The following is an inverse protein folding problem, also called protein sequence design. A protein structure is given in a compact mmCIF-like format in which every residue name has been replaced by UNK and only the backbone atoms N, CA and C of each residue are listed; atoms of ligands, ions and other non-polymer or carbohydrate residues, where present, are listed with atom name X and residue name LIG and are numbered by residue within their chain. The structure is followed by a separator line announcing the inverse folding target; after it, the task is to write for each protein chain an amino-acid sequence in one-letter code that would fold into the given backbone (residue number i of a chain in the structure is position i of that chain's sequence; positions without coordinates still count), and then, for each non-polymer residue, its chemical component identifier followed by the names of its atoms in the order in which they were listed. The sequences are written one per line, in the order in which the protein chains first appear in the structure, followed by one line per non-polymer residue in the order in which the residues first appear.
data_IF_601864966395
#
_entry.id   IF_601864966395
#
_cell.length_a   1.000
_cell.length_b   1.000
_cell.length_c   1.000
_cell.angle_alpha   90.00
_cell.angle_beta   90.00
_cell.angle_gamma   90.00
#
_symmetry.space_group_name_H-M   'P 1'
#
loop_
_entity.id
_entity.type
_entity.pdbx_description
1 polymer ?
2 non-polymer ?
3 water ?
#
# COMPACT_ATOMS: atom_id res chain seq x y z
N UNK A 1 11.55 -3.91 -19.08
CA UNK A 1 10.95 -4.59 -17.90
C UNK A 1 10.05 -5.74 -18.38
N UNK A 2 9.67 -6.67 -17.49
CA UNK A 2 8.84 -7.83 -17.81
C UNK A 2 7.37 -7.57 -18.11
N UNK A 3 6.76 -8.52 -18.80
CA UNK A 3 5.35 -8.48 -19.15
C UNK A 3 4.52 -8.70 -17.92
N UNK A 4 4.98 -9.60 -17.06
CA UNK A 4 4.30 -9.95 -15.81
C UNK A 4 5.19 -9.75 -14.59
N UNK A 5 4.62 -9.17 -13.53
CA UNK A 5 5.32 -8.96 -12.26
C UNK A 5 4.32 -9.29 -11.15
N UNK A 6 4.76 -10.09 -10.18
CA UNK A 6 3.92 -10.44 -9.06
C UNK A 6 4.86 -10.68 -7.91
N UNK A 7 4.90 -9.71 -6.99
CA UNK A 7 5.77 -9.80 -5.84
C UNK A 7 5.47 -10.93 -4.89
N UNK A 8 4.26 -11.50 -4.94
CA UNK A 8 3.88 -12.63 -4.10
C UNK A 8 4.72 -13.86 -4.48
N UNK A 9 5.04 -13.94 -5.77
CA UNK A 9 5.81 -15.02 -6.34
C UNK A 9 7.30 -14.96 -5.98
N UNK A 10 7.72 -13.83 -5.42
CA UNK A 10 9.10 -13.66 -5.03
C UNK A 10 9.21 -13.72 -3.50
N UNK A 11 8.11 -14.05 -2.84
CA UNK A 11 8.06 -14.15 -1.38
C UNK A 11 8.17 -12.81 -0.69
N UNK A 12 7.70 -11.76 -1.36
CA UNK A 12 7.78 -10.42 -0.83
C UNK A 12 6.49 -9.81 -0.29
N UNK A 13 5.38 -10.53 -0.29
CA UNK A 13 4.18 -9.97 0.30
C UNK A 13 3.57 -10.88 1.36
N UNK A 14 3.12 -10.25 2.45
CA UNK A 14 2.54 -10.95 3.59
C UNK A 14 1.04 -11.13 3.42
N UNK A 15 0.42 -11.92 4.30
CA UNK A 15 -1.02 -12.16 4.20
C UNK A 15 -1.86 -10.90 4.15
N UNK A 16 -3.03 -11.02 3.54
CA UNK A 16 -3.95 -9.92 3.42
C UNK A 16 -4.50 -9.58 4.81
N UNK A 17 -4.55 -8.29 5.10
CA UNK A 17 -5.04 -7.78 6.37
C UNK A 17 -6.40 -7.14 6.20
N UNK A 18 -6.99 -6.73 7.32
CA UNK A 18 -8.29 -6.09 7.33
C UNK A 18 -8.18 -4.90 8.26
N UNK A 19 -8.35 -3.69 7.72
CA UNK A 19 -8.23 -2.48 8.54
C UNK A 19 -9.43 -2.28 9.45
N UNK A 20 -10.54 -2.95 9.15
CA UNK A 20 -11.74 -2.81 9.94
C UNK A 20 -12.41 -1.47 9.68
N UNK A 21 -13.12 -0.98 10.68
CA UNK A 21 -13.79 0.31 10.58
C UNK A 21 -12.91 1.42 11.11
N UNK A 22 -11.81 1.68 10.43
CA UNK A 22 -10.87 2.73 10.81
C UNK A 22 -10.16 3.11 9.54
N UNK A 23 -10.10 4.41 9.24
CA UNK A 23 -9.45 4.90 8.05
C UNK A 23 -7.94 4.79 8.14
N UNK A 24 -7.47 3.56 8.34
CA UNK A 24 -6.04 3.27 8.46
C UNK A 24 -5.39 2.87 7.16
N UNK A 25 -6.18 2.84 6.10
CA UNK A 25 -5.71 2.46 4.76
C UNK A 25 -4.31 2.99 4.42
N UNK A 26 -4.06 4.26 4.71
CA UNK A 26 -2.78 4.87 4.41
C UNK A 26 -1.61 4.16 5.10
N UNK A 27 -1.87 3.66 6.30
CA UNK A 27 -0.85 2.96 7.11
C UNK A 27 -0.65 1.56 6.55
N UNK A 28 -1.75 0.85 6.30
CA UNK A 28 -1.69 -0.51 5.72
C UNK A 28 -0.92 -0.46 4.40
N UNK A 29 -1.28 0.53 3.59
CA UNK A 29 -0.67 0.77 2.31
C UNK A 29 0.84 0.95 2.41
N UNK A 30 1.27 1.84 3.29
CA UNK A 30 2.70 2.10 3.45
C UNK A 30 3.43 0.86 3.94
N UNK A 31 2.80 0.12 4.86
CA UNK A 31 3.38 -1.09 5.43
C UNK A 31 3.68 -2.15 4.36
N UNK A 32 2.77 -2.31 3.40
CA UNK A 32 2.97 -3.28 2.32
C UNK A 32 4.27 -2.93 1.59
N UNK A 33 4.48 -1.63 1.37
CA UNK A 33 5.68 -1.23 0.66
C UNK A 33 6.93 -1.53 1.48
N UNK A 34 6.85 -1.31 2.80
CA UNK A 34 7.97 -1.56 3.71
C UNK A 34 8.31 -3.06 3.79
N UNK A 35 7.30 -3.90 4.03
CA UNK A 35 7.50 -5.34 4.08
C UNK A 35 8.17 -5.80 2.79
N UNK A 36 7.74 -5.24 1.67
CA UNK A 36 8.30 -5.61 0.37
C UNK A 36 9.75 -5.21 0.11
N UNK A 37 10.11 -3.96 0.34
CA UNK A 37 11.49 -3.53 0.10
C UNK A 37 12.53 -4.23 1.01
N UNK A 38 12.19 -4.45 2.28
CA UNK A 38 13.09 -5.13 3.23
C UNK A 38 13.36 -6.57 2.75
N UNK A 39 12.34 -7.25 2.25
CA UNK A 39 12.52 -8.61 1.76
C UNK A 39 13.43 -8.61 0.56
N UNK A 40 13.19 -7.65 -0.34
CA UNK A 40 13.97 -7.49 -1.55
C UNK A 40 15.43 -7.17 -1.23
N UNK A 41 15.66 -6.37 -0.20
CA UNK A 41 17.02 -5.98 0.21
C UNK A 41 17.72 -7.02 1.08
N UNK A 42 17.08 -7.42 2.17
CA UNK A 42 17.65 -8.37 3.14
C UNK A 42 17.40 -9.86 2.93
N UNK A 43 16.26 -10.21 2.33
CA UNK A 43 15.95 -11.61 2.12
C UNK A 43 14.96 -12.14 3.14
N UNK A 44 14.57 -11.31 4.10
CA UNK A 44 13.62 -11.73 5.11
C UNK A 44 12.30 -11.03 4.96
N UNK A 45 11.23 -11.76 5.21
CA UNK A 45 9.89 -11.23 5.12
C UNK A 45 9.28 -11.13 6.50
N UNK A 46 8.97 -9.89 6.93
CA UNK A 46 8.35 -9.68 8.23
C UNK A 46 7.16 -8.78 8.11
N UNK A 47 6.24 -8.88 9.07
CA UNK A 47 5.07 -8.03 9.07
C UNK A 47 5.41 -6.86 9.96
N UNK A 48 5.10 -5.65 9.51
CA UNK A 48 5.37 -4.46 10.27
C UNK A 48 4.12 -3.82 10.80
N UNK A 49 4.30 -2.90 11.74
CA UNK A 49 3.19 -2.25 12.43
C UNK A 49 2.46 -1.07 11.76
N UNK A 50 1.18 -1.27 11.47
CA UNK A 50 0.34 -0.24 10.89
C UNK A 50 -0.17 0.62 12.05
N UNK A 51 -0.34 -0.02 13.22
CA UNK A 51 -0.81 0.66 14.40
C UNK A 51 0.19 1.74 14.81
N UNK A 52 1.47 1.42 14.69
CA UNK A 52 2.52 2.36 15.02
C UNK A 52 2.37 3.61 14.18
N UNK A 53 2.17 3.43 12.87
CA UNK A 53 2.00 4.54 11.94
C UNK A 53 0.74 5.32 12.33
N UNK A 54 -0.34 4.60 12.54
CA UNK A 54 -1.61 5.18 12.92
C UNK A 54 -1.51 6.12 14.13
N UNK A 55 -0.66 5.76 15.09
CA UNK A 55 -0.45 6.51 16.35
C UNK A 55 0.62 7.59 16.29
N UNK A 56 1.70 7.29 15.58
CA UNK A 56 2.85 8.18 15.51
C UNK A 56 2.97 9.14 14.34
N UNK A 57 2.03 9.09 13.39
CA UNK A 57 2.12 10.02 12.27
C UNK A 57 1.32 11.25 12.67
N UNK A 58 2.03 12.34 12.86
CA UNK A 58 1.49 13.64 13.25
C UNK A 58 0.78 14.38 12.09
N UNK A 59 1.22 14.14 10.86
CA UNK A 59 0.63 14.78 9.68
C UNK A 59 -0.63 14.07 9.20
N UNK A 60 -0.89 12.86 9.71
CA UNK A 60 -2.08 12.12 9.32
C UNK A 60 -3.14 12.25 10.40
N UNK A 61 -4.37 11.82 10.10
CA UNK A 61 -5.47 11.95 11.05
C UNK A 61 -5.96 10.66 11.69
N UNK A 62 -5.02 9.78 12.02
CA UNK A 62 -5.39 8.53 12.65
C UNK A 62 -6.42 7.74 11.86
N UNK A 63 -7.52 7.41 12.52
CA UNK A 63 -8.57 6.64 11.88
C UNK A 63 -9.48 7.48 10.99
N UNK A 64 -9.14 8.76 10.84
CA UNK A 64 -9.93 9.67 10.01
C UNK A 64 -9.29 9.87 8.65
N UNK A 65 -8.20 9.17 8.39
CA UNK A 65 -7.52 9.31 7.12
C UNK A 65 -6.09 9.68 7.37
N UNK A 66 -5.28 9.69 6.32
CA UNK A 66 -3.88 10.01 6.47
C UNK A 66 -3.16 9.97 5.16
N UNK A 67 -1.84 10.09 5.21
CA UNK A 67 -1.01 10.14 4.01
C UNK A 67 0.04 9.06 4.00
N UNK A 68 0.10 8.29 2.90
CA UNK A 68 1.08 7.21 2.73
C UNK A 68 2.51 7.75 2.69
N UNK A 69 2.68 8.92 2.07
CA UNK A 69 4.00 9.57 1.98
C UNK A 69 4.53 10.05 3.35
N UNK A 70 3.64 10.57 4.20
CA UNK A 70 4.07 11.04 5.52
C UNK A 70 4.36 9.83 6.40
N UNK A 71 3.54 8.78 6.30
CA UNK A 71 3.76 7.56 7.08
C UNK A 71 5.10 6.95 6.64
N UNK A 72 5.39 7.04 5.35
CA UNK A 72 6.65 6.52 4.82
C UNK A 72 7.84 7.38 5.25
N UNK A 73 7.61 8.67 5.52
CA UNK A 73 8.67 9.61 5.98
C UNK A 73 9.07 9.22 7.41
N UNK A 74 8.05 9.03 8.26
CA UNK A 74 8.20 8.64 9.65
C UNK A 74 9.14 7.43 9.77
N UNK A 75 8.86 6.37 9.01
CA UNK A 75 9.70 5.17 9.05
C UNK A 75 11.13 5.44 8.60
N UNK A 76 11.32 6.35 7.67
CA UNK A 76 12.66 6.66 7.21
C UNK A 76 13.47 7.46 8.26
N UNK A 77 12.75 8.06 9.22
CA UNK A 77 13.39 8.82 10.29
C UNK A 77 13.54 7.96 11.54
N UNK A 78 12.39 7.59 12.11
CA UNK A 78 12.29 6.81 13.34
C UNK A 78 12.18 5.27 13.20
N UNK A 79 12.11 4.76 11.98
CA UNK A 79 11.98 3.33 11.76
C UNK A 79 10.60 2.81 12.13
N UNK A 80 10.47 1.49 12.20
CA UNK A 80 9.20 0.86 12.53
C UNK A 80 9.36 -0.49 13.25
N UNK A 81 8.37 -0.85 14.05
CA UNK A 81 8.35 -2.12 14.80
C UNK A 81 7.61 -3.21 14.07
N UNK A 82 7.86 -4.44 14.49
CA UNK A 82 7.20 -5.59 13.92
C UNK A 82 5.74 -5.50 14.31
N UNK A 83 4.88 -6.12 13.52
CA UNK A 83 3.46 -6.11 13.80
C UNK A 83 3.20 -6.85 15.11
N UNK A 84 4.03 -7.85 15.39
CA UNK A 84 3.86 -8.65 16.59
C UNK A 84 4.22 -7.88 17.86
N UNK A 85 5.19 -6.97 17.74
CA UNK A 85 5.60 -6.13 18.85
C UNK A 85 4.58 -5.01 19.12
N UNK A 86 4.06 -4.43 18.03
CA UNK A 86 3.13 -3.32 18.12
C UNK A 86 1.92 -3.66 17.24
N UNK A 87 1.05 -4.57 17.73
CA UNK A 87 -0.15 -5.03 17.03
C UNK A 87 -1.16 -3.95 16.68
N UNK A 88 -2.11 -4.34 15.83
CA UNK A 88 -3.15 -3.44 15.37
C UNK A 88 -4.41 -3.53 16.19
N UNK A 89 -4.86 -2.38 16.69
CA UNK A 89 -6.05 -2.27 17.53
C UNK A 89 -7.28 -1.69 16.83
N UNK A 90 -7.06 -0.99 15.72
CA UNK A 90 -8.18 -0.42 14.99
C UNK A 90 -8.70 0.85 15.62
N UNK A 91 -7.85 1.46 16.43
CA UNK A 91 -8.18 2.67 17.13
C UNK A 91 -6.86 3.35 17.30
N UNK A 92 -6.83 4.67 17.28
CA UNK A 92 -5.57 5.39 17.47
C UNK A 92 -5.37 5.70 18.96
N UNK A 93 -4.26 5.22 19.51
CA UNK A 93 -3.92 5.46 20.91
C UNK A 93 -2.78 6.47 20.82
N UNK A 94 -1.80 6.38 21.72
CA UNK A 94 -0.66 7.30 21.68
C UNK A 94 0.56 6.59 21.13
N UNK A 95 1.50 7.37 20.63
CA UNK A 95 2.69 6.79 20.06
C UNK A 95 3.51 6.07 21.12
N UNK A 96 3.69 4.76 20.93
CA UNK A 96 4.43 3.94 21.87
C UNK A 96 5.70 3.35 21.30
N UNK A 97 6.23 3.96 20.24
CA UNK A 97 7.44 3.44 19.63
C UNK A 97 8.59 3.25 20.62
N UNK A 98 8.83 4.25 21.46
CA UNK A 98 9.91 4.18 22.43
C UNK A 98 9.74 3.09 23.49
N UNK A 99 8.52 2.92 23.97
CA UNK A 99 8.20 1.92 24.98
C UNK A 99 8.48 0.50 24.48
N UNK A 100 8.09 0.22 23.24
CA UNK A 100 8.28 -1.10 22.64
C UNK A 100 9.76 -1.46 22.41
N UNK A 101 10.64 -0.48 22.56
CA UNK A 101 12.05 -0.75 22.37
C UNK A 101 12.62 -0.28 21.06
N UNK A 102 13.74 -0.88 20.60
CA UNK A 102 14.39 -0.52 19.34
C UNK A 102 13.58 -0.94 18.11
N UNK A 103 13.55 -0.06 17.10
CA UNK A 103 12.81 -0.32 15.88
C UNK A 103 13.35 -1.56 15.18
N UNK A 104 12.45 -2.30 14.54
CA UNK A 104 12.77 -3.53 13.81
C UNK A 104 13.49 -3.20 12.50
N UNK A 105 13.04 -2.17 11.80
CA UNK A 105 13.68 -1.80 10.55
C UNK A 105 13.52 -0.31 10.28
N UNK A 106 14.38 0.23 9.43
CA UNK A 106 14.30 1.63 9.10
C UNK A 106 14.64 1.77 7.64
N UNK A 107 13.90 2.61 6.95
CA UNK A 107 14.11 2.84 5.53
C UNK A 107 15.04 4.04 5.36
N UNK A 108 15.54 4.23 4.14
CA UNK A 108 16.44 5.33 3.81
C UNK A 108 15.75 6.56 3.25
N UNK A 109 14.51 6.42 2.81
CA UNK A 109 13.79 7.57 2.26
C UNK A 109 12.48 7.20 1.62
N UNK A 110 11.96 8.10 0.80
CA UNK A 110 10.71 7.89 0.08
C UNK A 110 10.74 8.71 -1.19
N UNK A 111 10.23 8.16 -2.27
CA UNK A 111 10.19 8.86 -3.55
C UNK A 111 8.79 8.84 -4.12
N UNK A 112 8.51 9.75 -5.04
CA UNK A 112 7.21 9.82 -5.68
C UNK A 112 7.30 9.40 -7.13
N UNK A 113 6.34 8.61 -7.59
CA UNK A 113 6.30 8.18 -8.98
C UNK A 113 5.68 9.37 -9.72
N UNK A 114 6.17 9.67 -10.93
CA UNK A 114 5.61 10.78 -11.72
C UNK A 114 4.13 10.45 -11.88
N UNK A 115 3.24 11.38 -11.50
CA UNK A 115 1.80 11.17 -11.58
C UNK A 115 1.19 11.18 -12.97
N UNK A 116 -0.01 10.62 -13.05
CA UNK A 116 -0.77 10.53 -14.30
C UNK A 116 0.08 9.95 -15.42
N UNK A 117 0.86 8.92 -15.09
CA UNK A 117 1.75 8.27 -16.04
C UNK A 117 1.86 6.77 -15.78
N UNK A 118 1.14 5.99 -16.59
CA UNK A 118 1.11 4.56 -16.47
C UNK A 118 2.47 3.88 -16.58
N UNK A 119 3.31 4.36 -17.50
CA UNK A 119 4.63 3.79 -17.67
C UNK A 119 5.55 4.01 -16.48
N UNK A 120 5.48 5.18 -15.87
CA UNK A 120 6.34 5.47 -14.74
C UNK A 120 5.95 4.58 -13.57
N UNK A 121 4.66 4.26 -13.46
CA UNK A 121 4.17 3.41 -12.40
C UNK A 121 4.58 1.95 -12.59
N UNK A 122 4.46 1.44 -13.82
CA UNK A 122 4.81 0.06 -14.07
C UNK A 122 6.28 -0.18 -13.82
N UNK A 123 7.09 0.79 -14.19
CA UNK A 123 8.52 0.70 -14.02
C UNK A 123 8.85 0.56 -12.55
N UNK A 124 8.23 1.38 -11.71
CA UNK A 124 8.46 1.31 -10.28
C UNK A 124 7.99 -0.02 -9.70
N UNK A 125 6.81 -0.49 -10.10
CA UNK A 125 6.28 -1.77 -9.63
C UNK A 125 7.22 -2.91 -9.99
N UNK A 126 7.94 -2.78 -11.09
CA UNK A 126 8.85 -3.83 -11.51
C UNK A 126 10.08 -3.90 -10.60
N UNK A 127 10.23 -2.88 -9.76
CA UNK A 127 11.35 -2.81 -8.81
C UNK A 127 10.94 -3.16 -7.39
N UNK A 128 9.71 -2.80 -7.00
CA UNK A 128 9.20 -3.05 -5.65
C UNK A 128 7.72 -2.68 -5.56
N UNK A 129 7.01 -3.14 -4.52
CA UNK A 129 5.59 -2.81 -4.35
C UNK A 129 5.49 -1.27 -4.19
N UNK A 130 4.38 -0.67 -4.61
CA UNK A 130 4.21 0.79 -4.55
C UNK A 130 2.89 1.18 -3.91
N UNK A 131 2.93 2.26 -3.12
CA UNK A 131 1.74 2.79 -2.47
C UNK A 131 0.98 3.54 -3.56
N UNK A 132 -0.31 3.26 -3.67
CA UNK A 132 -1.12 3.83 -4.71
C UNK A 132 -2.51 4.22 -4.17
N UNK A 133 -3.15 5.22 -4.76
CA UNK A 133 -4.48 5.63 -4.28
C UNK A 133 -5.52 5.49 -5.38
N UNK A 134 -6.77 5.32 -5.01
CA UNK A 134 -7.84 5.15 -5.96
C UNK A 134 -9.17 5.51 -5.31
N UNK A 135 -10.24 5.55 -6.11
CA UNK A 135 -11.56 5.83 -5.61
C UNK A 135 -12.26 4.52 -5.31
N UNK A 136 -12.55 4.28 -4.03
CA UNK A 136 -13.19 3.06 -3.58
C UNK A 136 -14.63 3.25 -3.11
N UNK A 137 -15.12 4.49 -3.21
CA UNK A 137 -16.47 4.82 -2.78
C UNK A 137 -17.58 4.25 -3.63
N UNK A 138 -17.27 3.82 -4.84
CA UNK A 138 -18.28 3.28 -5.70
C UNK A 138 -18.67 1.88 -5.29
N UNK A 139 -19.92 1.64 -5.56
CA UNK A 139 -20.57 0.40 -5.24
C UNK A 139 -19.92 -0.76 -6.01
N UNK A 140 -19.56 -0.51 -7.25
CA UNK A 140 -18.94 -1.53 -8.09
C UNK A 140 -17.62 -2.00 -7.50
N UNK A 141 -16.86 -1.08 -6.92
CA UNK A 141 -15.58 -1.41 -6.31
C UNK A 141 -15.81 -2.20 -5.02
N UNK A 142 -16.82 -1.77 -4.28
CA UNK A 142 -17.15 -2.41 -3.03
C UNK A 142 -17.67 -3.81 -3.21
N UNK A 143 -18.34 -4.05 -4.32
CA UNK A 143 -18.92 -5.34 -4.64
C UNK A 143 -18.06 -6.21 -5.53
N UNK A 144 -16.81 -5.80 -5.76
CA UNK A 144 -15.90 -6.56 -6.60
C UNK A 144 -15.59 -7.96 -6.04
N UNK A 145 -15.82 -8.99 -6.86
CA UNK A 145 -15.59 -10.40 -6.49
C UNK A 145 -14.54 -11.13 -7.35
N UNK A 146 -14.02 -10.44 -8.35
CA UNK A 146 -13.03 -11.04 -9.21
C UNK A 146 -13.10 -10.49 -10.62
N UNK A 147 -12.03 -10.71 -11.39
CA UNK A 147 -11.96 -10.23 -12.75
C UNK A 147 -11.10 -9.00 -12.87
N UNK A 148 -10.86 -8.57 -14.09
CA UNK A 148 -10.09 -7.36 -14.35
C UNK A 148 -11.14 -6.27 -14.25
N UNK A 149 -11.02 -5.48 -13.19
CA UNK A 149 -11.96 -4.41 -12.92
C UNK A 149 -11.74 -3.23 -13.87
N UNK A 150 -12.82 -2.81 -14.54
CA UNK A 150 -12.77 -1.70 -15.50
C UNK A 150 -13.60 -0.50 -15.01
N UNK A 151 -14.34 -0.69 -13.92
CA UNK A 151 -15.19 0.34 -13.37
C UNK A 151 -16.63 -0.13 -13.45
N UNK A 152 -17.60 0.77 -13.49
CA UNK A 152 -17.41 2.22 -13.48
C UNK A 152 -16.92 2.77 -12.13
N UNK A 153 -16.20 3.88 -12.20
CA UNK A 153 -15.69 4.57 -11.02
C UNK A 153 -15.14 5.91 -11.51
N UNK A 154 -15.03 6.87 -10.61
CA UNK A 154 -14.49 8.17 -10.98
C UNK A 154 -13.06 8.27 -10.52
N UNK A 155 -12.53 9.49 -10.40
CA UNK A 155 -11.17 9.68 -9.94
C UNK A 155 -11.07 10.51 -8.66
N UNK A 156 -12.12 10.41 -7.84
CA UNK A 156 -12.16 11.09 -6.54
C UNK A 156 -11.53 10.09 -5.59
N UNK A 157 -10.23 9.91 -5.73
CA UNK A 157 -9.46 8.99 -4.91
C UNK A 157 -9.73 9.19 -3.41
N UNK A 158 -9.86 8.09 -2.67
CA UNK A 158 -10.19 8.19 -1.25
C UNK A 158 -9.79 6.94 -0.47
N UNK A 159 -8.87 6.16 -1.01
CA UNK A 159 -8.48 4.91 -0.40
C UNK A 159 -7.08 4.60 -0.90
N UNK A 160 -6.14 4.40 0.03
CA UNK A 160 -4.78 4.06 -0.34
C UNK A 160 -4.65 2.53 -0.29
N UNK A 161 -3.96 1.97 -1.28
CA UNK A 161 -3.73 0.54 -1.39
C UNK A 161 -2.31 0.34 -1.90
N UNK A 162 -1.90 -0.88 -2.20
CA UNK A 162 -0.54 -1.09 -2.68
C UNK A 162 -0.56 -1.92 -3.95
N UNK A 163 0.27 -1.54 -4.92
CA UNK A 163 0.38 -2.24 -6.18
C UNK A 163 1.52 -3.25 -6.02
N UNK A 164 1.22 -4.54 -6.12
CA UNK A 164 2.24 -5.56 -5.95
C UNK A 164 2.58 -6.29 -7.24
N UNK A 165 2.08 -5.80 -8.37
CA UNK A 165 2.38 -6.44 -9.63
C UNK A 165 1.54 -5.90 -10.77
N UNK A 166 1.74 -6.47 -11.96
CA UNK A 166 1.00 -6.08 -13.16
C UNK A 166 1.11 -7.15 -14.24
N UNK A 167 0.26 -7.01 -15.25
CA UNK A 167 0.25 -7.91 -16.37
C UNK A 167 -0.06 -7.06 -17.58
N UNK A 168 -0.08 -7.65 -18.77
CA UNK A 168 -0.36 -6.96 -20.05
C UNK A 168 -1.58 -6.05 -20.02
N UNK A 169 -2.61 -6.44 -19.27
CA UNK A 169 -3.83 -5.63 -19.23
C UNK A 169 -4.35 -5.26 -17.84
N UNK A 170 -3.54 -5.42 -16.80
CA UNK A 170 -4.03 -5.06 -15.48
C UNK A 170 -2.89 -4.68 -14.56
N UNK A 171 -3.23 -4.12 -13.40
CA UNK A 171 -2.28 -3.79 -12.35
C UNK A 171 -2.86 -4.52 -11.11
N UNK A 172 -2.03 -5.34 -10.48
CA UNK A 172 -2.41 -6.16 -9.33
C UNK A 172 -2.28 -5.39 -8.04
N UNK A 173 -3.38 -5.29 -7.32
CA UNK A 173 -3.43 -4.52 -6.09
C UNK A 173 -3.77 -5.31 -4.85
N UNK A 174 -3.03 -5.03 -3.77
CA UNK A 174 -3.27 -5.65 -2.50
C UNK A 174 -4.12 -4.70 -1.69
N UNK A 175 -5.35 -5.10 -1.37
CA UNK A 175 -6.26 -4.28 -0.58
C UNK A 175 -6.23 -4.74 0.90
N UNK A 176 -6.83 -3.95 1.79
CA UNK A 176 -6.87 -4.25 3.22
C UNK A 176 -8.31 -4.36 3.75
N UNK A 177 -9.12 -5.11 3.03
CA UNK A 177 -10.51 -5.33 3.40
C UNK A 177 -10.72 -6.82 3.65
N UNK A 178 -9.65 -7.52 4.02
CA UNK A 178 -9.75 -8.95 4.30
C UNK A 178 -9.72 -9.79 3.04
N UNK A 179 -9.55 -11.09 3.23
CA UNK A 179 -9.48 -12.04 2.12
C UNK A 179 -10.86 -12.36 1.54
N UNK A 180 -11.90 -11.88 2.20
CA UNK A 180 -13.24 -12.16 1.72
C UNK A 180 -13.69 -11.21 0.62
N UNK A 181 -12.84 -10.27 0.26
CA UNK A 181 -13.16 -9.31 -0.76
C UNK A 181 -12.28 -9.51 -1.96
N UNK A 182 -12.85 -9.42 -3.15
CA UNK A 182 -12.08 -9.58 -4.37
C UNK A 182 -11.52 -10.96 -4.57
N UNK A 183 -10.33 -11.03 -5.17
CA UNK A 183 -9.66 -12.31 -5.42
C UNK A 183 -8.74 -12.58 -4.25
N UNK A 184 -9.36 -12.98 -3.13
CA UNK A 184 -8.64 -13.26 -1.90
C UNK A 184 -7.98 -12.00 -1.35
N UNK A 185 -8.71 -10.89 -1.40
CA UNK A 185 -8.19 -9.63 -0.89
C UNK A 185 -7.49 -8.79 -1.92
N UNK A 186 -7.33 -9.34 -3.12
CA UNK A 186 -6.67 -8.64 -4.22
C UNK A 186 -7.64 -8.18 -5.29
N UNK A 187 -7.18 -7.27 -6.12
CA UNK A 187 -7.98 -6.76 -7.23
C UNK A 187 -7.07 -6.47 -8.41
N UNK A 188 -7.49 -6.88 -9.60
CA UNK A 188 -6.73 -6.64 -10.81
C UNK A 188 -7.46 -5.52 -11.54
N UNK A 189 -6.86 -4.34 -11.55
CA UNK A 189 -7.47 -3.19 -12.21
C UNK A 189 -6.93 -3.00 -13.63
N UNK A 190 -7.83 -2.74 -14.56
CA UNK A 190 -7.50 -2.50 -15.98
C UNK A 190 -6.50 -1.37 -16.16
N UNK A 191 -5.57 -1.57 -17.09
CA UNK A 191 -4.55 -0.54 -17.37
C UNK A 191 -4.54 -0.37 -18.90
N UNK A 192 -3.83 0.62 -19.37
CA UNK A 192 -3.67 0.87 -20.83
C UNK A 192 -4.99 1.31 -21.51
N UNK A 193 -5.83 2.03 -20.78
CA UNK A 193 -7.10 2.59 -21.31
C UNK A 193 -6.74 3.95 -21.97
N UNK A 194 -5.49 4.44 -21.82
CA UNK A 194 -5.10 5.69 -22.42
C UNK A 194 -5.51 6.83 -21.48
N UNK A 195 -6.29 6.48 -20.46
CA UNK A 195 -6.73 7.45 -19.44
C UNK A 195 -5.49 7.79 -18.60
N UNK A 196 -5.13 9.08 -18.54
CA UNK A 196 -3.96 9.51 -17.79
C UNK A 196 -4.19 9.45 -16.28
N UNK A 197 -5.44 9.57 -15.86
CA UNK A 197 -5.78 9.49 -14.45
C UNK A 197 -5.68 8.06 -13.95
N UNK A 198 -5.87 7.11 -14.86
CA UNK A 198 -5.84 5.70 -14.54
C UNK A 198 -7.24 5.30 -14.12
N UNK A 199 -7.57 4.02 -14.20
CA UNK A 199 -8.91 3.56 -13.80
C UNK A 199 -9.07 3.87 -12.31
N UNK A 200 -10.19 4.50 -11.96
CA UNK A 200 -10.49 4.90 -10.59
C UNK A 200 -9.50 5.89 -10.00
N UNK A 201 -8.68 6.52 -10.85
CA UNK A 201 -7.71 7.50 -10.40
C UNK A 201 -6.38 6.92 -9.95
N UNK A 202 -6.19 5.65 -10.28
CA UNK A 202 -5.00 4.89 -9.93
C UNK A 202 -3.65 5.59 -10.10
N UNK A 203 -3.56 6.55 -11.02
CA UNK A 203 -2.28 7.24 -11.23
C UNK A 203 -2.13 8.60 -10.52
N UNK A 204 -3.07 8.95 -9.64
CA UNK A 204 -3.01 10.24 -8.94
C UNK A 204 -1.75 10.54 -8.10
N UNK A 205 -1.43 9.70 -7.11
CA UNK A 205 -0.21 9.87 -6.32
C UNK A 205 0.31 8.54 -5.79
N UNK A 206 1.52 8.20 -6.20
CA UNK A 206 2.15 6.94 -5.85
C UNK A 206 3.52 7.19 -5.26
N UNK A 207 3.81 6.54 -4.12
CA UNK A 207 5.08 6.65 -3.42
C UNK A 207 5.62 5.29 -3.08
N UNK A 208 6.92 5.24 -2.85
CA UNK A 208 7.57 4.00 -2.45
C UNK A 208 8.75 4.34 -1.53
N UNK A 209 9.10 3.43 -0.60
CA UNK A 209 10.20 3.66 0.32
C UNK A 209 11.52 3.35 -0.36
N UNK A 210 12.54 4.15 -0.09
CA UNK A 210 13.85 3.91 -0.65
C UNK A 210 14.68 3.26 0.44
N UNK A 211 15.54 2.34 0.05
CA UNK A 211 16.41 1.67 0.99
C UNK A 211 17.55 1.04 0.23
N UNK A 212 18.77 1.42 0.61
CA UNK A 212 19.99 0.92 -0.01
C UNK A 212 20.58 -0.22 0.82
X LIG B 1 -16.14 -1.30 3.27
X LIG B 1 -16.91 -1.31 2.31
X LIG B 1 -15.75 -2.51 3.89
X LIG B 1 -15.19 -3.59 3.11
X LIG B 1 -15.95 -4.68 2.39
X LIG B 1 -15.60 -6.02 2.54
X LIG B 1 -16.30 -7.03 1.88
X LIG B 1 -17.37 -6.70 1.05
X LIG B 1 -17.74 -5.36 0.89
X LIG B 1 -17.03 -4.36 1.55
X LIG B 1 -15.61 -0.19 3.78
X LIG B 1 -15.93 1.14 3.24
X LIG B 1 -15.24 2.20 4.11
X LIG B 1 -15.86 2.76 5.03
X LIG B 1 -17.45 1.35 3.21
X LIG B 1 -18.17 2.69 2.97
X LIG B 1 -17.47 3.56 1.93
X LIG B 1 -19.62 2.44 2.59
X LIG B 1 -13.96 2.44 3.86
X LIG B 1 -13.20 3.41 4.65
X LIG B 1 -11.95 3.88 3.89
X LIG B 1 -11.65 3.38 2.81
X LIG B 1 -12.75 2.78 5.97
X LIG B 1 -13.48 3.11 7.27
X LIG B 1 -14.41 1.97 7.65
X LIG B 1 -14.22 4.44 7.21
X LIG B 1 -11.24 4.83 4.49
X LIG B 1 -10.00 5.35 3.90
X LIG B 1 -8.92 4.25 3.99
X LIG B 1 -9.60 6.66 4.60
X LIG B 1 -10.67 7.76 4.67
X LIG B 1 -10.03 9.13 4.49
X LIG B 1 -11.44 7.70 5.98
X LIG B 1 -8.95 3.65 5.28
#
# INVERSE_FOLDING_TARGET
IPEYVDWRQKGAVTPVKNQGSCGSCWAFSAVVTIEGIIKIRTGNLNQYSEQELLDCDRRSYGCNGGYPWSALQLVAQYGIHYRNTYPYEGVQRYCRSREKGPYAAKTDGVRQVQPYNQGALLYSIANQPVSVVLQAAGKDFQLYRGGIFVGPCGNKVDHAVAAVGYGPNYILIKNSWGTGWGENGYIRIKRGTGNSYGVCGLYTSSFYPVKN
ALD C9 O31 O8 C7 C3 C4 C5 C6 C1 C2 N10 C11 C12 O32 C30 C31 C32 C33 N13 C14 C15 O34 C24 C25 C26 C27 N16 C17 C22 C18 C19 C20 C21 O33
#
